data_IF_743137991315
#
_entry.id   IF_743137991315
#
_cell.length_a   1.000
_cell.length_b   1.000
_cell.length_c   1.000
_cell.angle_alpha   90.00
_cell.angle_beta   90.00
_cell.angle_gamma   90.00
#
_symmetry.space_group_name_H-M   'P 1'
#
loop_
_entity.id
_entity.type
_entity.pdbx_description
1 polymer ?
#
# COMPACT_ATOMS: atom_id res chain seq x y z
N UNK A 1 -14.25 0.24 9.30
CA UNK A 1 -13.35 0.62 8.37
C UNK A 1 -13.49 -1.67 7.72
N UNK A 2 -13.32 -2.40 7.87
CA UNK A 2 -13.57 -4.21 7.43
C UNK A 2 -14.57 -4.07 6.18
N UNK A 3 -15.98 -3.59 6.89
CA UNK A 3 -17.01 -3.45 6.08
C UNK A 3 -16.52 -2.04 4.83
N UNK A 4 -16.21 -1.42 5.12
CA UNK A 4 -15.93 -0.40 3.88
C UNK A 4 -14.89 -0.40 2.92
N UNK A 5 -13.97 -1.57 3.94
CA UNK A 5 -12.81 -2.00 2.45
C UNK A 5 -13.61 -3.35 1.74
N UNK A 6 -14.23 -4.04 2.60
CA UNK A 6 -14.95 -5.50 1.80
C UNK A 6 -15.50 -4.61 0.84
N UNK A 7 -16.52 -3.35 1.10
CA UNK A 7 -17.26 -3.10 -0.21
C UNK A 7 -16.69 -2.30 -1.14
N UNK A 8 -15.11 -1.72 -0.68
CA UNK A 8 -14.63 -1.42 -1.96
C UNK A 8 -14.01 -1.78 -2.98
N UNK A 9 -13.55 -3.46 -2.44
CA UNK A 9 -12.73 -4.26 -3.05
C UNK A 9 -13.27 -5.14 -3.80
N UNK A 10 -14.94 -5.39 -3.34
CA UNK A 10 -16.05 -5.84 -3.84
C UNK A 10 -16.40 -5.17 -5.66
N UNK A 11 -16.47 -3.91 -5.11
CA UNK A 11 -17.04 -2.98 -6.28
C UNK A 11 -16.07 -2.93 -7.32
N UNK A 12 -14.84 -3.36 -7.01
CA UNK A 12 -13.33 -3.31 -8.40
C UNK A 12 -13.64 -4.71 -8.25
N UNK A 13 -14.36 -5.52 -8.31
CA UNK A 13 -14.60 -7.27 -8.68
C UNK A 13 -13.85 -8.27 -7.81
N UNK A 14 -13.43 -8.25 -6.77
CA UNK A 14 -12.78 -9.61 -5.69
C UNK A 14 -13.96 -9.79 -4.73
N UNK A 15 -13.60 -11.33 -4.52
CA UNK A 15 -14.20 -11.85 -3.62
C UNK A 15 -13.69 -11.55 -2.54
N UNK A 16 -14.08 -10.83 -1.12
CA UNK A 16 -13.76 -10.61 -0.04
C UNK A 16 -14.43 -11.12 1.04
N UNK A 17 -13.39 -11.91 1.94
CA UNK A 17 -13.38 -12.58 3.33
C UNK A 17 -12.53 -11.35 4.45
N UNK A 18 -13.37 -10.89 5.73
CA UNK A 18 -12.10 -10.36 6.57
C UNK A 18 -12.55 -10.72 7.92
N UNK A 19 -11.71 -10.59 8.87
CA UNK A 19 -12.03 -10.74 9.73
C UNK A 19 -11.41 -9.69 10.79
N UNK A 20 -12.05 -9.43 11.89
CA UNK A 20 -11.15 -8.48 12.98
C UNK A 20 -10.55 -9.49 14.18
N UNK A 21 -10.97 -11.12 14.49
CA UNK A 21 -10.41 -11.85 15.09
C UNK A 21 -9.13 -13.09 14.78
N UNK A 22 -8.22 -12.25 14.89
CA UNK A 22 -7.02 -12.75 14.12
C UNK A 22 -6.30 -13.94 14.40
N UNK A 23 -6.11 -13.88 15.46
CA UNK A 23 -5.72 -15.03 16.48
C UNK A 23 -6.60 -16.51 16.43
N UNK A 24 -7.81 -16.02 15.64
CA UNK A 24 -8.91 -17.06 15.24
C UNK A 24 -9.08 -17.28 13.42
N UNK A 25 -7.61 -16.78 12.56
CA UNK A 25 -8.29 -16.32 11.07
C UNK A 25 -8.03 -18.11 10.53
N UNK A 26 -6.69 -18.93 11.30
CA UNK A 26 -6.37 -19.83 10.98
C UNK A 26 -7.52 -20.96 11.08
N UNK A 27 -8.48 -20.95 12.38
CA UNK A 27 -9.61 -22.28 12.62
C UNK A 27 -10.73 -21.45 11.17
N UNK A 28 -10.43 -20.26 10.84
CA UNK A 28 -11.96 -19.68 10.52
C UNK A 28 -11.94 -20.20 9.00
N UNK A 29 -10.26 -19.85 7.94
CA UNK A 29 -10.17 -19.64 6.78
C UNK A 29 -9.17 -20.45 6.40
N UNK A 30 -9.22 -20.92 5.57
CA UNK A 30 -8.55 -22.18 4.68
C UNK A 30 -7.50 -21.59 3.24
N UNK A 31 -6.82 -21.60 3.10
CA UNK A 31 -5.36 -20.84 2.26
C UNK A 31 -6.25 -21.24 0.69
N UNK A 32 -6.58 -22.40 0.67
CA UNK A 32 -7.18 -23.02 -0.35
C UNK A 32 -8.24 -21.98 -1.05
N UNK A 33 -8.36 -21.24 -0.21
CA UNK A 33 -9.90 -20.20 -1.25
C UNK A 33 -9.50 -18.57 -1.51
N UNK A 34 -8.10 -18.86 -1.23
CA UNK A 34 -7.47 -17.51 -1.09
C UNK A 34 -6.22 -17.12 -2.06
N UNK A 35 -6.24 -16.28 -3.17
CA UNK A 35 -5.17 -16.15 -4.31
C UNK A 35 -4.16 -14.87 -3.24
N UNK A 36 -4.89 -14.31 -2.09
CA UNK A 36 -3.82 -13.66 -1.46
C UNK A 36 -4.82 -12.90 -0.19
N UNK A 37 -3.81 -13.06 0.98
CA UNK A 37 -3.76 -13.01 2.46
C UNK A 37 -3.24 -11.73 2.50
N UNK A 38 -4.00 -10.63 3.28
CA UNK A 38 -3.70 -9.13 3.59
C UNK A 38 -3.68 -9.00 4.80
N UNK A 39 -2.28 -8.25 5.84
CA UNK A 39 -2.27 -8.36 7.35
C UNK A 39 -2.52 -6.85 7.31
N UNK A 40 -3.76 -6.32 8.18
CA UNK A 40 -3.41 -4.70 8.35
C UNK A 40 -2.48 -4.46 9.48
N UNK A 41 -2.55 -2.89 9.56
CA UNK A 41 -0.96 -2.44 10.06
C UNK A 41 -1.64 -2.98 11.81
N UNK A 42 -2.15 -3.09 12.69
CA UNK A 42 -2.53 -3.60 13.37
C UNK A 42 -2.50 -5.36 13.85
N UNK A 43 -1.69 -5.53 13.32
CA UNK A 43 -1.54 -7.08 13.35
C UNK A 43 -0.03 -6.90 13.65
N UNK A 44 0.01 -7.61 14.68
CA UNK A 44 1.78 -7.82 15.41
C UNK A 44 2.60 -8.51 14.85
N UNK A 45 4.14 -8.42 14.32
CA UNK A 45 4.78 -9.12 13.89
C UNK A 45 4.89 -10.75 14.43
N UNK A 46 4.80 -11.25 15.50
CA UNK A 46 4.86 -13.04 15.62
C UNK A 46 3.75 -13.25 15.37
N UNK A 47 2.76 -13.19 15.73
CA UNK A 47 1.30 -13.16 15.13
C UNK A 47 1.34 -13.02 13.47
N UNK A 48 1.78 -12.18 12.81
CA UNK A 48 1.72 -12.57 11.36
C UNK A 48 2.60 -13.80 10.72
N UNK A 49 3.84 -13.88 11.14
CA UNK A 49 4.83 -14.76 10.89
C UNK A 49 3.96 -16.14 11.18
N UNK A 50 3.23 -16.18 12.44
CA UNK A 50 2.96 -17.75 12.63
C UNK A 50 1.60 -17.92 11.88
N UNK A 51 0.70 -17.05 11.45
CA UNK A 51 -0.52 -17.16 11.02
C UNK A 51 0.19 -17.78 9.19
N UNK A 52 1.30 -16.56 8.71
CA UNK A 52 2.20 -16.86 7.34
C UNK A 52 2.20 -18.21 7.18
N UNK A 53 2.96 -18.88 8.54
CA UNK A 53 3.88 -20.48 8.78
C UNK A 53 2.30 -21.61 7.94
N UNK A 54 1.58 -20.90 9.17
CA UNK A 54 -0.05 -22.00 8.89
C UNK A 54 -0.62 -21.77 7.45
N UNK A 55 -0.72 -20.60 6.75
CA UNK A 55 -0.99 -20.72 5.60
C UNK A 55 -0.43 -20.92 4.05
N UNK A 56 0.92 -21.08 4.56
CA UNK A 56 1.69 -21.51 3.41
C UNK A 56 1.80 -23.12 4.00
N UNK A 57 1.70 -23.28 4.56
CA UNK A 57 1.94 -25.05 5.11
C UNK A 57 0.64 -25.41 4.28
N UNK A 58 -0.55 -24.77 4.04
CA UNK A 58 -1.74 -25.40 3.24
C UNK A 58 -1.89 -24.61 2.04
N UNK A 59 -1.28 -23.98 1.42
CA UNK A 59 -1.34 -23.63 0.00
C UNK A 59 0.21 -22.46 0.21
N UNK A 60 1.07 -22.81 -0.63
CA UNK A 60 3.07 -21.78 -0.29
C UNK A 60 2.43 -21.07 -1.80
N UNK A 61 1.69 -21.32 -2.79
CA UNK A 61 1.33 -20.06 -3.65
C UNK A 61 1.04 -19.16 -3.29
N UNK A 62 0.28 -19.33 -2.06
CA UNK A 62 -0.93 -17.23 -1.67
C UNK A 62 0.06 -17.03 -1.31
N UNK A 63 0.03 -15.25 -1.51
CA UNK A 63 -0.11 -14.03 -1.86
C UNK A 63 0.00 -13.54 -0.61
N UNK A 64 1.16 -12.91 -0.15
CA UNK A 64 0.88 -12.30 1.40
C UNK A 64 1.04 -10.75 1.47
N UNK A 65 0.07 -9.79 2.00
CA UNK A 65 0.62 -8.80 1.90
C UNK A 65 0.61 -7.92 3.09
N UNK A 66 1.56 -7.82 3.73
CA UNK A 66 1.65 -6.54 5.38
C UNK A 66 1.46 -5.01 5.63
N UNK A 67 1.51 -4.41 6.57
CA UNK A 67 1.65 -2.72 6.04
C UNK A 67 0.60 -1.96 5.25
N UNK A 68 -0.08 -2.80 5.15
CA UNK A 68 -1.43 -2.10 4.81
C UNK A 68 -1.66 -0.80 5.59
N UNK A 69 -1.72 0.59 4.54
CA UNK A 69 -1.99 2.26 4.76
C UNK A 69 -3.47 1.78 5.52
N UNK A 70 -4.22 2.31 6.11
CA UNK A 70 -5.45 2.15 6.65
C UNK A 70 -6.40 3.65 6.15
N UNK A 71 -6.38 3.80 4.99
CA UNK A 71 -7.13 4.14 4.04
C UNK A 71 -7.47 3.54 2.86
N UNK A 72 -8.83 3.56 2.73
CA UNK A 72 -9.27 2.67 2.44
C UNK A 72 -9.25 2.62 0.80
N UNK A 73 -9.00 3.66 0.29
CA UNK A 73 -8.80 4.22 -1.32
C UNK A 73 -6.83 3.52 -1.84
N UNK A 74 -6.35 3.75 -0.72
CA UNK A 74 -5.37 3.40 -1.19
C UNK A 74 -5.12 1.76 -0.30
N UNK A 75 -5.24 1.18 0.10
CA UNK A 75 -5.72 -0.21 0.55
C UNK A 75 -6.19 -1.10 -0.81
N UNK A 76 -6.98 -0.26 -1.46
CA UNK A 76 -7.49 -1.11 -2.71
C UNK A 76 -6.45 -1.05 -3.71
N UNK A 77 -5.90 0.25 -3.71
CA UNK A 77 -4.45 -0.13 -4.86
C UNK A 77 -3.44 -0.71 -4.26
N UNK A 78 -2.45 -0.90 -3.07
CA UNK A 78 -1.93 -2.01 -2.10
C UNK A 78 -2.52 -3.02 -2.68
N UNK A 79 -3.82 -4.00 -2.59
CA UNK A 79 -3.66 -5.18 -2.90
C UNK A 79 -4.28 -5.15 -4.48
N UNK A 80 -4.88 -4.43 -5.17
CA UNK A 80 -5.08 -4.50 -7.02
C UNK A 80 -3.41 -4.46 -7.11
N UNK A 81 -2.61 -3.82 -6.59
CA UNK A 81 -0.95 -3.78 -6.71
C UNK A 81 -0.11 -5.19 -7.17
N UNK A 82 -0.32 -5.36 -5.62
CA UNK A 82 -0.21 -7.39 -5.33
C UNK A 82 -0.82 -8.26 -6.17
N UNK A 83 -1.86 -8.49 -6.24
CA UNK A 83 -2.29 -9.29 -6.98
C UNK A 83 -1.16 -8.67 -8.72
N UNK A 84 -1.53 -8.28 -9.36
CA UNK A 84 -0.50 -7.42 -10.17
C UNK A 84 0.79 -7.95 -10.90
N UNK A 85 1.41 -7.87 -9.69
CA UNK A 85 2.89 -8.14 -9.55
C UNK A 85 3.26 -9.37 -9.91
N UNK A 86 4.40 -9.72 -10.34
CA UNK A 86 4.84 -11.07 -10.79
C UNK A 86 6.04 -10.80 -10.55
N UNK A 87 6.54 -11.91 -9.51
CA UNK A 87 7.82 -11.78 -8.88
C UNK A 87 9.20 -11.67 -10.05
N UNK A 88 9.25 -12.01 -10.90
CA UNK A 88 9.91 -12.23 -12.19
C UNK A 88 9.97 -10.84 -12.61
N UNK A 89 9.25 -9.96 -13.23
CA UNK A 89 9.43 -8.48 -13.30
C UNK A 89 10.13 -7.35 -12.45
N UNK A 90 11.11 -6.68 -13.09
CA UNK A 90 12.04 -5.92 -12.51
C UNK A 90 11.03 -4.60 -12.17
N UNK A 91 11.04 -3.97 -11.20
CA UNK A 91 10.51 -3.07 -10.44
C UNK A 91 11.39 -1.93 -11.38
N UNK A 92 9.98 -1.20 -11.69
CA UNK A 92 10.47 0.38 -12.81
C UNK A 92 10.79 1.33 -11.86
N UNK A 93 10.08 1.20 -10.39
CA UNK A 93 10.10 1.93 -9.47
C UNK A 93 11.19 0.89 -8.23
N UNK A 94 12.22 1.61 -8.31
CA UNK A 94 13.32 0.79 -6.85
C UNK A 94 13.72 0.94 -5.89
N UNK A 95 13.38 2.82 -6.08
CA UNK A 95 13.67 3.42 -4.70
C UNK A 95 12.61 4.40 -4.27
N UNK A 96 11.72 4.09 -3.61
CA UNK A 96 10.93 5.43 -3.34
C UNK A 96 11.44 5.98 -0.82
N UNK A 97 11.83 6.94 -1.36
CA UNK A 97 12.16 7.35 0.28
C UNK A 97 11.52 9.28 0.48
N UNK A 98 11.77 9.27 1.87
CA UNK A 98 11.72 11.42 1.38
C UNK A 98 13.03 11.54 2.80
N UNK A 99 13.45 12.54 2.69
CA UNK A 99 14.59 13.27 3.63
C UNK A 99 13.41 14.70 4.67
N UNK A 100 13.89 14.46 5.55
CA UNK A 100 13.36 14.95 6.14
C UNK A 100 13.95 16.42 6.23
N UNK A 101 13.73 17.56 5.53
CA UNK A 101 14.54 18.63 5.26
C UNK A 101 13.08 19.65 5.06
N UNK A 102 13.64 20.88 5.22
CA UNK A 102 12.70 22.34 4.70
C UNK A 102 13.17 23.18 3.96
N UNK A 103 12.41 22.54 2.34
CA UNK A 103 11.32 21.87 2.24
C UNK A 103 11.24 20.23 2.31
N UNK A 104 10.53 18.98 2.54
CA UNK A 104 10.80 17.62 2.30
C UNK A 104 10.52 17.50 0.71
N UNK A 105 12.16 16.65 1.00
CA UNK A 105 12.85 16.14 -0.58
C UNK A 105 12.31 14.57 -0.44
N UNK A 106 11.59 14.27 -1.82
CA UNK A 106 11.07 12.77 -1.97
C UNK A 106 12.06 12.41 -3.27
N UNK A 107 12.58 11.47 -2.93
CA UNK A 107 13.47 11.01 -4.00
C UNK A 107 13.02 9.52 -4.62
N UNK A 108 12.89 9.56 -5.43
CA UNK A 108 12.14 8.27 -6.70
C UNK A 108 13.70 7.92 -7.01
N UNK A 109 13.35 6.82 -7.34
CA UNK A 109 14.42 6.19 -8.32
C UNK A 109 14.14 5.22 -9.46
N UNK A 110 14.18 5.89 -10.60
CA UNK A 110 13.42 4.67 -11.91
C UNK A 110 13.89 3.79 -12.19
N UNK A 111 14.32 3.13 -13.21
CA UNK A 111 14.50 1.63 -13.98
C UNK A 111 14.56 2.64 -15.45
N UNK A 112 13.72 3.15 -15.87
CA UNK A 112 12.87 3.36 -17.23
C UNK A 112 12.36 4.63 -17.29
N UNK A 113 12.10 5.27 -18.56
CA UNK A 113 11.25 6.35 -18.75
C UNK A 113 9.66 6.49 -18.55
N UNK A 114 8.63 6.62 -17.57
CA UNK A 114 7.90 6.53 -16.99
C UNK A 114 6.64 7.76 -16.76
N UNK A 115 5.44 7.18 -17.29
CA UNK A 115 4.62 8.57 -15.97
C UNK A 115 4.86 8.46 -14.77
N UNK A 116 5.22 9.56 -13.96
CA UNK A 116 5.03 9.39 -12.50
C UNK A 116 3.99 9.98 -11.97
N UNK A 117 3.24 9.61 -11.01
CA UNK A 117 2.65 10.25 -10.59
C UNK A 117 3.28 10.06 -8.58
N UNK A 118 3.51 11.25 -7.84
CA UNK A 118 3.53 11.27 -6.50
C UNK A 118 2.54 11.97 -5.79
N UNK A 119 1.83 11.40 -4.65
CA UNK A 119 0.93 12.08 -4.08
C UNK A 119 0.98 11.59 -2.86
N UNK A 120 0.04 12.43 -1.87
CA UNK A 120 -0.04 12.44 -0.38
C UNK A 120 -1.33 11.89 -0.35
N UNK A 121 -1.70 10.95 0.79
CA UNK A 121 -2.69 10.36 1.81
C UNK A 121 -2.67 10.84 2.72
N UNK A 122 -4.09 11.42 2.83
CA UNK A 122 -4.14 11.69 4.59
C UNK A 122 -5.76 11.76 5.15
N UNK A 123 -5.78 11.49 6.20
CA UNK A 123 -7.09 10.98 6.68
C UNK A 123 -7.24 12.67 8.00
N UNK A 124 -7.98 13.55 7.60
CA UNK A 124 -8.46 14.41 8.17
C UNK A 124 -8.86 13.86 9.89
N UNK A 125 -9.79 14.73 10.93
CA UNK A 125 -9.73 14.83 12.20
C UNK A 125 -11.58 13.84 11.96
N UNK A 126 -11.86 14.00 11.21
CA UNK A 126 -13.31 13.53 10.93
C UNK A 126 -13.66 11.54 9.88
N UNK A 127 -11.91 11.37 9.85
CA UNK A 127 -11.12 10.21 9.05
C UNK A 127 -11.66 10.10 7.86
N UNK A 128 -11.92 11.73 7.28
CA UNK A 128 -11.89 11.41 5.81
C UNK A 128 -10.74 11.26 5.24
N UNK A 129 -10.30 11.19 4.12
CA UNK A 129 -9.36 10.61 2.99
C UNK A 129 -9.66 11.61 2.41
N UNK A 130 -8.33 12.69 2.11
CA UNK A 130 -7.93 13.62 1.66
C UNK A 130 -6.72 13.23 0.61
N UNK A 131 -6.85 13.42 -0.49
CA UNK A 131 -5.62 12.64 -1.05
C UNK A 131 -5.19 13.74 -1.99
N UNK A 132 -3.55 14.13 -2.27
CA UNK A 132 -3.42 15.50 -3.09
C UNK A 132 -1.95 14.84 -3.69
N UNK A 133 -2.66 15.21 -5.18
CA UNK A 133 -0.92 15.21 -6.17
C UNK A 133 -0.31 16.05 -6.33
N UNK A 134 0.93 15.73 -5.69
CA UNK A 134 2.02 16.34 -5.89
C UNK A 134 2.97 16.85 -7.20
N UNK A 135 2.82 15.62 -7.60
CA UNK A 135 4.03 15.37 -8.74
C UNK A 135 2.88 14.58 -10.05
N UNK A 136 3.17 15.14 -11.12
CA UNK A 136 2.22 13.86 -12.47
C UNK A 136 3.24 14.43 -13.61
N UNK A 137 4.44 13.75 -13.80
CA UNK A 137 5.58 14.45 -15.29
C UNK A 137 6.05 12.84 -15.59
N UNK A 138 6.15 13.01 -16.87
CA UNK A 138 6.62 12.17 -17.59
C UNK A 138 8.55 12.21 -17.27
N UNK A 139 9.02 11.35 -16.45
CA UNK A 139 10.10 11.57 -15.93
C UNK A 139 10.90 10.21 -16.74
N UNK A 140 12.28 11.08 -17.02
CA UNK A 140 13.58 9.67 -17.33
C UNK A 140 14.12 8.86 -16.29
N UNK A 141 14.31 7.74 -16.79
CA UNK A 141 15.43 6.64 -16.22
C UNK A 141 16.04 7.75 -15.03
N UNK A 142 16.34 7.13 -14.07
CA UNK A 142 17.97 7.69 -12.81
C UNK A 142 16.82 8.12 -11.27
N UNK A 143 17.82 8.74 -10.78
CA UNK A 143 17.47 9.29 -9.48
C UNK A 143 16.46 11.17 -10.03
N UNK A 144 15.71 10.76 -9.43
CA UNK A 144 15.19 12.40 -9.18
C UNK A 144 14.72 12.62 -7.92
N UNK A 145 15.23 14.04 -7.66
CA UNK A 145 14.24 14.78 -6.34
C UNK A 145 13.80 15.86 -6.04
N UNK A 146 12.22 16.00 -5.79
CA UNK A 146 11.27 16.94 -5.67
C UNK A 146 11.21 17.09 -4.46
N UNK A 147 11.38 18.87 -4.66
CA UNK A 147 11.42 19.26 -3.15
C UNK A 147 10.14 19.43 -3.27
N UNK A 148 8.82 19.34 -1.79
CA UNK A 148 7.46 19.36 -1.29
C UNK A 148 7.11 19.91 -0.80
N UNK A 149 6.02 21.13 -0.85
CA UNK A 149 6.04 22.11 0.10
C UNK A 149 4.41 21.14 0.83
N UNK A 150 4.89 20.23 1.71
CA UNK A 150 3.65 19.52 2.42
C UNK A 150 3.40 20.49 3.36
N UNK A 151 1.97 20.79 3.52
CA UNK A 151 1.58 21.96 4.21
C UNK A 151 1.34 20.75 5.88
N UNK A 152 1.70 21.70 7.02
CA UNK A 152 1.58 20.86 8.04
C UNK A 152 -0.21 20.92 8.42
N UNK A 153 -0.72 19.86 8.19
CA UNK A 153 -2.57 19.70 8.84
C UNK A 153 -2.52 19.50 10.14
N UNK A 154 -2.78 20.05 11.16
CA UNK A 154 -2.93 20.16 12.31
C UNK A 154 -4.01 19.29 12.85
N UNK A 155 -4.80 18.69 11.71
CA UNK A 155 -6.02 17.91 11.99
C UNK A 155 -5.75 16.31 11.32
N UNK A 156 -4.22 16.13 10.83
CA UNK A 156 -4.32 15.21 10.32
C UNK A 156 -3.90 13.94 10.69
N UNK A 157 -4.20 13.09 10.98
CA UNK A 157 -4.07 11.79 12.20
C UNK A 157 -3.01 10.83 11.57
N UNK A 158 -3.41 10.99 10.01
CA UNK A 158 -2.26 9.68 9.06
C UNK A 158 -1.95 10.47 7.99
N UNK A 159 -0.68 10.03 7.47
CA UNK A 159 -0.08 10.26 6.55
C UNK A 159 0.70 9.44 5.75
N UNK A 160 0.17 9.33 4.11
CA UNK A 160 1.41 8.26 3.48
C UNK A 160 1.46 8.99 2.29
N UNK A 161 2.82 9.09 1.44
CA UNK A 161 3.26 9.26 0.77
C UNK A 161 3.18 7.92 -0.26
N UNK A 162 2.72 8.16 -1.91
CA UNK A 162 2.90 7.71 -2.92
C UNK A 162 3.58 7.98 -3.90
N UNK A 163 4.11 6.60 -4.63
CA UNK A 163 4.34 6.44 -5.72
C UNK A 163 4.02 5.69 -6.79
N UNK A 164 3.08 6.26 -8.14
CA UNK A 164 2.68 5.45 -8.35
C UNK A 164 3.43 5.73 -10.30
N UNK A 165 3.32 4.55 -11.12
CA UNK A 165 4.06 4.66 -12.39
C UNK A 165 3.37 3.94 -13.35
N UNK A 166 2.97 3.92 -14.50
CA UNK A 166 2.02 4.11 -15.73
C UNK A 166 1.91 2.42 -15.61
N UNK A 167 3.52 1.53 -15.37
CA UNK A 167 2.90 -0.02 -15.36
C UNK A 167 2.08 -0.56 -14.43
N UNK A 168 1.78 0.35 -13.59
CA UNK A 168 0.59 0.61 -12.16
C UNK A 168 1.33 0.00 -10.82
N UNK A 169 2.87 -0.21 -11.03
CA UNK A 169 3.53 -0.31 -9.83
C UNK A 169 3.44 0.97 -9.11
N UNK A 170 3.40 0.66 -7.55
CA UNK A 170 3.10 1.43 -6.26
C UNK A 170 4.00 1.42 -5.35
N UNK A 171 4.58 2.48 -5.05
CA UNK A 171 4.95 2.35 -3.23
C UNK A 171 4.80 3.25 -2.47
N UNK A 172 3.89 2.93 -1.06
CA UNK A 172 3.52 3.64 0.02
C UNK A 172 4.84 3.63 1.29
N UNK A 173 5.12 5.17 1.64
CA UNK A 173 5.58 5.51 2.80
C UNK A 173 5.06 6.27 3.67
N UNK A 174 4.64 5.86 4.94
CA UNK A 174 4.34 6.49 5.82
C UNK A 174 5.09 7.99 6.32
N UNK A 175 4.55 9.25 6.37
CA UNK A 175 5.10 10.12 6.54
C UNK A 175 4.79 10.63 8.22
N UNK A 176 5.62 11.27 9.01
CA UNK A 176 5.43 11.63 10.63
C UNK A 176 5.57 13.61 10.00
#
# INVERSE_FOLDING_TARGET
MLALLKEALEDVGLTVFVTDRVEQAAAEFYAADFDLIAFGRGVDEPLNTELRAVFSNQRSDVLFVNGLAPVVPLLVKQILFAMRRKPEVKNVLSDFRYQIAEPITVVVTLTEPTQLTVGIYQLDAEHRTVCKMLVSEFVQAGQHAFPMSIEPDAGATIRFLTAEVDSGELSVLPIS
#
